data_IF_817019343531
#
_entry.id   IF_817019343531
#
_cell.length_a   1.000
_cell.length_b   1.000
_cell.length_c   1.000
_cell.angle_alpha   90.00
_cell.angle_beta   90.00
_cell.angle_gamma   90.00
#
_symmetry.space_group_name_H-M   'P 1'
#
loop_
_entity.id
_entity.type
_entity.pdbx_description
1 polymer ?
#
# COMPACT_ATOMS: atom_id res chain seq x y z
N UNK A 1 65.18 8.70 15.81
CA UNK A 1 63.07 9.47 15.48
C UNK A 1 62.95 10.23 16.54
N UNK A 2 62.78 11.70 16.52
CA UNK A 2 62.82 12.57 17.56
C UNK A 2 61.42 12.53 17.72
N UNK A 3 60.67 12.51 19.51
CA UNK A 3 59.77 12.49 19.75
C UNK A 3 58.74 13.33 18.60
N UNK A 4 58.34 14.07 18.38
CA UNK A 4 58.16 14.88 17.29
C UNK A 4 57.50 13.84 16.03
N UNK A 5 58.24 13.34 15.34
CA UNK A 5 58.29 12.31 14.63
C UNK A 5 57.24 10.89 14.92
N UNK A 6 57.60 11.01 16.03
CA UNK A 6 56.45 9.46 16.60
C UNK A 6 54.92 10.14 17.04
N UNK A 7 54.97 11.30 17.52
CA UNK A 7 53.74 11.89 17.38
C UNK A 7 53.17 12.41 16.45
N UNK A 8 53.80 12.74 15.18
CA UNK A 8 53.17 13.21 13.63
C UNK A 8 52.60 11.83 13.15
N UNK A 9 53.98 10.61 13.39
CA UNK A 9 53.38 9.61 12.79
C UNK A 9 51.61 9.02 13.21
N UNK A 10 51.46 8.55 15.21
CA UNK A 10 50.34 8.71 15.29
C UNK A 10 49.04 9.86 14.93
N UNK A 11 49.09 10.62 14.95
CA UNK A 11 48.08 12.18 14.50
C UNK A 11 47.82 11.67 12.81
N UNK A 12 48.79 11.19 12.06
CA UNK A 12 48.57 10.60 10.82
C UNK A 12 47.94 9.50 10.52
N UNK A 13 47.99 8.70 11.38
CA UNK A 13 46.83 7.24 11.84
C UNK A 13 45.34 7.76 12.51
N UNK A 14 45.68 8.81 13.40
CA UNK A 14 44.23 9.06 13.61
C UNK A 14 43.47 9.40 12.46
N UNK A 15 44.00 10.48 12.27
CA UNK A 15 43.05 11.19 10.75
C UNK A 15 43.02 10.12 9.70
N UNK A 16 44.22 9.23 9.18
CA UNK A 16 43.23 8.25 8.61
C UNK A 16 42.48 7.47 8.97
N UNK A 17 41.92 6.92 10.04
CA UNK A 17 40.62 6.30 10.98
C UNK A 17 40.10 6.97 10.91
N UNK A 18 39.68 8.46 11.26
CA UNK A 18 39.10 8.78 11.14
C UNK A 18 38.27 9.59 9.91
N UNK A 19 38.53 9.53 8.67
CA UNK A 19 38.32 9.15 7.67
C UNK A 19 37.85 8.25 6.92
N UNK A 20 38.54 7.04 6.83
CA UNK A 20 37.67 5.88 7.32
C UNK A 20 36.37 5.23 7.89
N UNK A 21 36.17 5.85 9.54
CA UNK A 21 35.13 5.74 9.75
C UNK A 21 34.23 6.91 9.37
N UNK A 22 34.32 7.86 8.63
CA UNK A 22 33.44 8.83 8.03
C UNK A 22 33.09 8.34 6.93
N UNK A 23 33.55 7.29 5.90
CA UNK A 23 33.18 6.91 4.73
C UNK A 23 32.35 5.51 5.68
N UNK A 24 32.74 4.85 6.21
CA UNK A 24 31.57 3.94 6.87
C UNK A 24 30.55 4.39 7.12
N UNK A 25 30.19 5.48 7.89
CA UNK A 25 29.24 6.00 8.39
C UNK A 25 28.55 6.33 7.42
N UNK A 26 29.04 6.84 6.11
CA UNK A 26 28.40 7.53 4.96
C UNK A 26 27.77 6.08 4.33
N UNK A 27 28.21 5.24 3.94
CA UNK A 27 27.82 4.33 3.41
C UNK A 27 27.10 2.86 4.18
N UNK A 28 26.72 3.45 5.59
CA UNK A 28 25.81 2.85 6.35
C UNK A 28 24.70 3.69 6.38
N UNK A 29 24.50 4.69 6.40
CA UNK A 29 23.56 5.40 6.26
C UNK A 29 22.88 5.83 4.99
N UNK A 30 23.35 5.53 3.84
CA UNK A 30 23.34 5.10 1.91
C UNK A 30 22.34 4.19 2.49
N UNK A 31 22.88 2.78 3.24
CA UNK A 31 22.38 1.30 2.71
C UNK A 31 20.76 2.21 4.18
N UNK A 32 21.01 2.24 5.70
CA UNK A 32 19.45 2.27 5.73
C UNK A 32 18.73 3.16 5.42
N UNK A 33 18.86 4.18 4.36
CA UNK A 33 17.82 4.87 3.26
C UNK A 33 17.14 3.77 2.79
N UNK A 34 18.14 3.06 1.81
CA UNK A 34 17.84 2.17 0.76
C UNK A 34 16.68 0.53 1.37
N UNK A 35 17.46 0.67 2.73
CA UNK A 35 16.39 -0.51 3.13
C UNK A 35 15.21 0.34 3.88
N UNK A 36 15.28 1.62 4.59
CA UNK A 36 14.09 1.88 4.58
C UNK A 36 12.53 2.49 3.36
N UNK A 37 13.57 2.46 2.51
CA UNK A 37 12.66 2.85 1.43
C UNK A 37 12.06 1.12 0.93
N UNK A 38 13.03 0.22 0.89
CA UNK A 38 12.89 -0.99 0.66
C UNK A 38 11.25 -1.50 1.58
N UNK A 39 11.60 -0.94 2.66
CA UNK A 39 10.30 -1.41 3.69
C UNK A 39 8.91 -0.30 3.43
N UNK A 40 9.05 0.29 3.05
CA UNK A 40 7.78 1.37 2.85
C UNK A 40 7.37 0.58 1.99
N UNK A 41 8.22 0.59 0.49
CA UNK A 41 7.54 -0.24 -0.62
C UNK A 41 6.87 -1.51 -0.27
N UNK A 42 7.32 -2.33 0.22
CA UNK A 42 7.19 -3.85 0.67
C UNK A 42 5.66 -3.60 1.40
N UNK A 43 5.55 -2.50 2.55
CA UNK A 43 4.13 -2.00 2.89
C UNK A 43 3.43 -1.57 2.41
N UNK A 44 3.60 -0.84 1.28
CA UNK A 44 2.43 -0.14 0.75
C UNK A 44 2.01 -1.77 -0.55
N UNK A 45 3.21 -2.66 -0.88
CA UNK A 45 2.19 -3.90 -1.60
C UNK A 45 1.00 -4.81 -1.05
N UNK A 46 2.25 -4.72 0.29
CA UNK A 46 0.95 -5.70 1.02
C UNK A 46 -0.11 -5.06 0.91
N UNK A 47 -0.41 -3.42 1.90
CA UNK A 47 -1.42 -2.91 1.85
C UNK A 47 -2.27 -2.32 1.01
N UNK A 48 -2.12 -2.86 -0.33
CA UNK A 48 -2.92 -2.91 -1.60
C UNK A 48 -3.39 -4.01 -1.88
N UNK A 49 -2.67 -5.49 -1.97
CA UNK A 49 -3.40 -6.49 -1.77
C UNK A 49 -3.97 -7.22 -0.93
N UNK A 50 -3.56 -6.67 0.69
CA UNK A 50 -4.88 -6.33 1.69
C UNK A 50 -6.17 -5.89 1.38
N UNK A 51 -6.12 -4.65 0.76
CA UNK A 51 -7.14 -3.87 0.34
C UNK A 51 -8.18 -4.91 -1.17
N UNK A 52 -7.70 -4.94 -1.81
CA UNK A 52 -7.77 -6.07 -2.75
C UNK A 52 -8.67 -7.23 -2.20
N UNK A 53 -7.95 -8.07 -1.11
CA UNK A 53 -8.55 -9.11 -0.66
C UNK A 53 -9.70 -8.68 -0.15
N UNK A 54 -9.73 -7.76 0.79
CA UNK A 54 -10.94 -7.53 1.16
C UNK A 54 -11.94 -6.82 0.50
N UNK A 55 -11.75 -6.35 -0.86
CA UNK A 55 -12.33 -6.05 -1.71
C UNK A 55 -13.63 -6.99 -2.47
N UNK A 56 -12.67 -8.64 -2.67
CA UNK A 56 -13.19 -9.70 -3.16
C UNK A 56 -14.40 -10.27 -1.78
N UNK A 57 -14.36 -9.77 -0.46
CA UNK A 57 -14.45 -10.59 0.51
C UNK A 57 -16.00 -9.72 0.57
N UNK A 58 -15.90 -8.27 0.17
CA UNK A 58 -17.27 -7.62 0.32
C UNK A 58 -17.94 -7.82 -0.32
N UNK A 59 -17.34 -8.08 -1.78
CA UNK A 59 -18.28 -8.74 -2.93
C UNK A 59 -18.85 -9.80 -3.07
N UNK A 60 -18.16 -10.77 -1.90
CA UNK A 60 -18.57 -12.24 -1.52
C UNK A 60 -20.01 -12.27 -0.55
N UNK A 61 -20.35 -10.89 -0.15
CA UNK A 61 -21.27 -10.75 0.94
C UNK A 61 -22.78 -10.47 0.03
N UNK A 62 -22.80 -10.05 -1.25
CA UNK A 62 -23.77 -9.76 -1.78
C UNK A 62 -24.16 -10.76 -2.38
N UNK A 63 -22.83 -11.53 -3.35
CA UNK A 63 -23.22 -13.03 -3.71
C UNK A 63 -24.07 -13.85 -3.04
N UNK A 64 -23.12 -13.96 -1.68
CA UNK A 64 -23.53 -14.54 -0.38
C UNK A 64 -24.91 -15.34 -0.20
N UNK A 65 -25.57 -13.69 0.07
CA UNK A 65 -27.07 -13.35 0.20
C UNK A 65 -28.33 -13.69 -1.07
N UNK A 66 -26.96 -13.42 -1.87
CA UNK A 66 -28.47 -13.86 -2.93
C UNK A 66 -28.18 -15.56 -3.66
N UNK A 67 -27.33 -16.22 -2.93
CA UNK A 67 -26.98 -17.62 -3.27
C UNK A 67 -27.73 -18.54 -2.35
N UNK A 68 -28.05 -17.89 -0.96
CA UNK A 68 -28.87 -18.29 0.61
C UNK A 68 -30.26 -17.87 -0.43
N UNK A 69 -30.58 -16.93 -0.90
CA UNK A 69 -31.98 -16.94 -1.62
C UNK A 69 -32.24 -17.68 -2.56
N UNK A 70 -31.48 -17.70 -3.83
CA UNK A 70 -31.40 -18.53 -4.54
C UNK A 70 -31.82 -20.26 -4.28
N UNK A 71 -31.16 -20.43 -2.95
CA UNK A 71 -31.10 -21.69 -2.57
C UNK A 71 -32.56 -21.81 -2.01
N UNK A 72 -33.33 -20.86 -1.68
CA UNK A 72 -34.59 -21.03 -1.09
C UNK A 72 -36.06 -20.64 -2.08
N UNK A 73 -35.81 -20.55 -3.25
CA UNK A 73 -36.96 -20.36 -4.34
C UNK A 73 -36.62 -21.65 -5.42
N UNK A 74 -38.28 -21.74 -5.87
CA UNK A 74 -37.63 -22.37 -7.16
C UNK A 74 -36.58 -22.21 -8.23
N UNK A 75 -36.34 -23.28 -8.75
CA UNK A 75 -35.08 -23.49 -9.95
C UNK A 75 -35.44 -22.49 -10.99
N UNK A 76 -36.93 -22.11 -11.44
CA UNK A 76 -37.18 -21.65 -12.68
C UNK A 76 -37.27 -19.82 -12.40
N UNK A 77 -36.90 -19.68 -11.40
CA UNK A 77 -36.82 -17.97 -10.59
C UNK A 77 -35.57 -17.68 -10.23
N UNK A 78 -34.53 -18.54 -9.65
CA UNK A 78 -33.28 -18.77 -9.30
C UNK A 78 -32.25 -18.17 -10.01
N UNK A 79 -32.33 -18.14 -11.59
CA UNK A 79 -31.67 -17.47 -12.62
C UNK A 79 -31.87 -16.02 -12.55
N UNK A 80 -32.74 -15.54 -12.62
CA UNK A 80 -33.84 -14.07 -12.21
C UNK A 80 -32.75 -13.83 -11.18
N UNK A 81 -32.65 -14.16 -10.40
CA UNK A 81 -32.29 -13.67 -8.85
C UNK A 81 -30.87 -13.43 -9.13
N UNK A 82 -30.29 -14.20 -9.95
CA UNK A 82 -28.64 -14.29 -9.65
C UNK A 82 -28.33 -13.26 -10.47
N UNK A 83 -28.87 -13.26 -11.69
CA UNK A 83 -28.29 -11.80 -12.62
C UNK A 83 -28.95 -10.35 -12.09
N UNK A 84 -29.63 -10.44 -11.55
CA UNK A 84 -29.78 -8.95 -11.06
C UNK A 84 -28.89 -8.75 -9.62
N UNK A 85 -28.65 -9.80 -9.00
CA UNK A 85 -26.99 -9.51 -7.78
C UNK A 85 -25.91 -9.43 -8.33
N UNK A 86 -25.93 -10.18 -9.66
CA UNK A 86 -24.29 -9.76 -10.42
C UNK A 86 -24.52 -8.09 -11.11
N UNK A 87 -25.75 -8.04 -11.79
CA UNK A 87 -25.80 -6.94 -12.21
C UNK A 87 -25.57 -5.66 -11.50
N UNK A 88 -26.32 -5.65 -9.88
CA UNK A 88 -26.02 -4.95 -9.02
C UNK A 88 -24.65 -4.30 -8.42
N UNK A 89 -23.87 -5.53 -8.33
CA UNK A 89 -22.17 -5.49 -8.46
C UNK A 89 -21.61 -4.56 -9.59
N UNK A 90 -22.02 -5.00 -10.54
CA UNK A 90 -21.48 -4.60 -11.66
C UNK A 90 -21.76 -2.52 -12.02
N UNK A 91 -22.80 -2.86 -11.86
CA UNK A 91 -23.93 -1.01 -11.89
C UNK A 91 -23.29 -0.61 -10.80
N UNK A 92 -22.97 -1.10 -9.42
CA UNK A 92 -22.73 -0.27 -8.25
C UNK A 92 -21.13 0.24 -8.36
N UNK A 93 -20.12 -0.18 -8.87
CA UNK A 93 -19.00 -0.28 -9.09
C UNK A 93 -19.00 0.61 -9.95
N UNK A 94 -19.82 0.47 -11.25
CA UNK A 94 -19.78 1.54 -12.61
C UNK A 94 -20.07 3.21 -12.27
N UNK A 95 -21.14 3.33 -11.16
CA UNK A 95 -21.61 4.32 -10.73
C UNK A 95 -20.89 4.93 -9.91
N UNK A 96 -20.06 4.02 -8.84
CA UNK A 96 -18.56 4.64 -8.26
C UNK A 96 -18.09 5.20 -8.92
N UNK A 97 -17.16 4.20 -10.08
CA UNK A 97 -16.29 4.97 -10.60
C UNK A 97 -16.44 6.06 -11.52
N UNK A 98 -17.93 6.48 -12.05
CA UNK A 98 -18.55 7.49 -13.12
C UNK A 98 -18.78 8.85 -12.31
N UNK A 99 -19.32 8.60 -10.79
CA UNK A 99 -19.98 9.98 -9.83
C UNK A 99 -19.35 9.57 -8.56
N UNK A 100 -19.46 8.19 -8.45
CA UNK A 100 -18.88 8.12 -6.63
C UNK A 100 -18.00 8.89 -6.63
N UNK A 101 -16.25 8.80 -7.11
CA UNK A 101 -15.16 8.90 -7.03
C UNK A 101 -14.82 10.70 -6.71
N UNK A 102 -15.71 11.22 -7.59
CA UNK A 102 -15.93 12.69 -7.43
C UNK A 102 -16.74 13.54 -6.76
N UNK A 103 -17.89 12.65 -6.21
CA UNK A 103 -18.65 13.02 -5.20
C UNK A 103 -17.80 12.79 -4.02
N UNK A 104 -16.87 12.03 -3.43
CA UNK A 104 -16.45 11.65 -2.49
C UNK A 104 -14.89 11.91 -2.16
N UNK A 105 -15.05 12.97 -3.01
CA UNK A 105 -13.28 13.54 -3.59
C UNK A 105 -13.65 14.79 -2.60
N UNK A 106 -12.76 15.56 -2.38
CA UNK A 106 -12.20 17.32 -1.66
C UNK A 106 -13.13 18.12 -2.40
N UNK A 107 -14.11 18.77 -1.44
CA UNK A 107 -14.70 19.44 -2.22
C UNK A 107 -15.95 20.57 -0.47
N UNK A 108 -17.16 20.90 -0.42
CA UNK A 108 -17.73 21.26 0.16
C UNK A 108 -18.35 20.16 1.39
N UNK A 109 -18.83 20.58 2.57
CA UNK A 109 -19.23 19.98 3.76
C UNK A 109 -19.96 18.74 3.74
N UNK A 110 -20.77 18.62 2.51
CA UNK A 110 -22.26 18.16 2.07
C UNK A 110 -21.81 17.22 0.53
N UNK A 111 -20.35 17.98 -0.20
CA UNK A 111 -20.50 17.24 -1.72
C UNK A 111 -18.67 17.69 -2.01
N UNK A 112 -18.39 16.57 -2.26
CA UNK A 112 -16.67 16.20 -3.47
C UNK A 112 -17.07 17.16 -4.28
N UNK A 113 -16.38 17.98 -4.84
CA UNK A 113 -16.13 18.17 -6.21
C UNK A 113 -15.15 18.06 -7.47
N UNK A 114 -14.18 17.34 -6.78
CA UNK A 114 -12.61 16.85 -7.23
C UNK A 114 -12.88 16.05 -7.24
N UNK A 115 -12.34 15.17 -8.60
CA UNK A 115 -11.88 13.69 -8.69
C UNK A 115 -10.86 13.59 -7.72
#
# INVERSE_FOLDING_TARGET
KNLWQTTRGSMATVADNVTDLQTQVAALTTALSATNNQITTNTAEVDAFYIMWAACLVFLMQCGFATLEAGSVRDKNVRNVLLKNALDACVGALVWYLWGYGLSGNGNAFIGTDP
#
